data_IF_062987728955
#
_entry.id   IF_062987728955
#
_cell.length_a   1.000
_cell.length_b   1.000
_cell.length_c   1.000
_cell.angle_alpha   90.00
_cell.angle_beta   90.00
_cell.angle_gamma   90.00
#
_symmetry.space_group_name_H-M   'P 1'
#
loop_
_entity.id
_entity.type
_entity.pdbx_description
1 polymer ?
#
# COMPACT_ATOMS: atom_id res chain seq x y z
N UNK A 1 16.95 3.55 -0.06
CA UNK A 1 15.81 4.26 0.68
C UNK A 1 14.83 2.86 0.04
N UNK A 2 13.78 2.97 1.41
CA UNK A 2 12.17 2.94 1.07
C UNK A 2 11.01 3.60 1.03
N UNK A 3 9.82 3.85 -0.12
CA UNK A 3 8.87 4.51 0.40
C UNK A 3 7.53 3.23 0.18
N UNK A 4 6.77 3.81 1.06
CA UNK A 4 5.10 3.38 1.12
C UNK A 4 4.72 3.89 0.22
N UNK A 5 3.49 3.30 -0.74
CA UNK A 5 3.10 3.62 -1.91
C UNK A 5 2.31 2.49 -1.86
N UNK A 6 0.83 2.83 -2.67
CA UNK A 6 -0.12 2.14 -3.50
C UNK A 6 0.69 1.79 -5.10
N UNK A 7 0.65 0.71 -5.09
CA UNK A 7 1.18 -0.29 -6.13
C UNK A 7 0.06 -0.91 -7.27
N UNK A 8 -0.71 -0.09 -7.95
CA UNK A 8 -1.82 -0.93 -9.09
C UNK A 8 -0.87 -1.76 -10.38
N UNK A 9 -1.48 -2.78 -10.56
CA UNK A 9 -0.98 -3.71 -11.16
C UNK A 9 -2.45 -4.24 -11.95
N UNK A 10 -2.54 -5.47 -12.87
CA UNK A 10 -3.31 -6.05 -14.05
C UNK A 10 -3.30 -6.80 -14.25
N UNK A 11 -4.57 -7.74 -14.47
CA UNK A 11 -4.18 -9.04 -14.80
C UNK A 11 -4.64 -8.92 -16.51
N UNK A 12 -4.20 -10.05 -17.32
CA UNK A 12 -4.65 -10.16 -18.41
C UNK A 12 -6.27 -10.10 -18.96
N UNK A 13 -6.89 -9.91 -17.99
CA UNK A 13 -8.55 -9.28 -18.18
C UNK A 13 -8.85 -8.17 -18.61
N UNK A 14 -7.57 -7.18 -17.69
CA UNK A 14 -7.98 -6.08 -17.29
C UNK A 14 -8.29 -5.63 -16.03
N UNK A 15 -8.22 -6.37 -15.36
CA UNK A 15 -8.80 -5.89 -13.71
C UNK A 15 -7.96 -5.61 -12.85
N UNK A 16 -7.85 -4.41 -12.72
CA UNK A 16 -7.01 -3.63 -11.51
C UNK A 16 -6.61 -3.82 -10.31
N UNK A 17 -5.57 -4.15 -9.83
CA UNK A 17 -5.16 -4.45 -8.45
C UNK A 17 -4.44 -3.50 -7.64
N UNK A 18 -4.95 -2.73 -6.70
CA UNK A 18 -3.71 -1.75 -5.49
C UNK A 18 -3.56 -2.88 -4.51
N UNK A 19 -2.51 -2.64 -4.39
CA UNK A 19 -1.79 -2.91 -2.73
C UNK A 19 -0.50 -1.89 -2.18
N UNK A 20 -0.75 -2.05 -1.20
CA UNK A 20 0.55 -1.07 0.02
C UNK A 20 1.71 -1.89 -0.34
N UNK A 21 2.57 -1.07 -1.01
CA UNK A 21 4.49 -1.31 -0.86
C UNK A 21 5.10 -0.79 -0.53
N UNK A 22 5.98 -0.83 0.97
CA UNK A 22 7.39 -0.23 0.61
C UNK A 22 8.42 -1.00 -0.23
N UNK A 23 8.40 0.31 -1.56
CA UNK A 23 9.08 -0.19 -2.64
C UNK A 23 10.55 0.81 -2.17
N UNK A 24 11.50 0.02 -2.89
CA UNK A 24 12.97 0.18 -3.02
C UNK A 24 13.50 0.83 -3.88
N UNK A 25 14.39 2.26 -3.39
CA UNK A 25 14.92 2.99 -4.25
C UNK A 25 16.31 1.93 -4.75
N UNK A 26 16.31 1.84 -6.04
CA UNK A 26 17.54 1.14 -7.57
C UNK A 26 17.80 2.07 -8.10
N UNK A 27 18.74 2.98 -8.36
CA UNK A 27 19.54 3.30 -9.61
C UNK A 27 18.38 4.47 -10.07
N UNK A 28 18.00 4.44 -10.97
CA UNK A 28 16.67 5.25 -12.20
C UNK A 28 15.19 4.44 -11.85
N UNK A 29 15.17 3.67 -10.83
CA UNK A 29 14.18 2.77 -10.89
C UNK A 29 13.86 2.54 -9.67
N UNK A 30 12.78 1.35 -9.71
CA UNK A 30 12.28 0.68 -8.36
C UNK A 30 12.37 -0.64 -8.04
N UNK A 31 12.58 -1.44 -6.87
CA UNK A 31 11.99 -2.53 -6.75
C UNK A 31 10.65 -2.65 -6.25
N UNK A 32 10.18 -3.74 -6.65
CA UNK A 32 8.20 -3.71 -5.58
C UNK A 32 8.86 -5.56 -5.82
N UNK A 33 8.88 -5.98 -4.39
CA UNK A 33 8.97 -7.21 -3.49
C UNK A 33 7.33 -7.93 -2.90
N UNK A 34 7.20 -8.41 -3.83
CA UNK A 34 5.68 -8.50 -3.18
C UNK A 34 5.73 -10.35 -2.68
N UNK A 35 5.25 -10.22 -1.77
CA UNK A 35 5.34 -11.84 -0.73
C UNK A 35 4.49 -12.72 -2.01
N UNK A 36 4.81 -13.92 -1.60
CA UNK A 36 4.20 -15.78 -1.80
C UNK A 36 3.27 -15.95 -1.43
N UNK A 37 2.53 -16.26 -1.44
CA UNK A 37 1.54 -16.08 -3.24
C UNK A 37 0.41 -14.68 -2.90
N UNK A 38 0.96 -13.48 -3.71
CA UNK A 38 0.10 -12.61 -4.23
C UNK A 38 -0.24 -12.22 -5.30
N UNK A 39 -1.64 -10.65 -5.33
CA UNK A 39 -2.42 -10.89 -6.49
C UNK A 39 -1.26 -10.26 -7.71
N UNK A 40 -0.73 -9.33 -6.61
CA UNK A 40 0.55 -8.74 -7.43
C UNK A 40 1.63 -9.06 -7.75
N UNK A 41 2.31 -10.22 -7.46
CA UNK A 41 2.89 -10.87 -7.82
C UNK A 41 2.36 -11.64 -9.16
N UNK A 42 1.83 -12.09 -9.14
CA UNK A 42 0.54 -12.94 -10.21
C UNK A 42 0.71 -12.19 -11.36
N UNK A 43 -0.19 -10.70 -11.12
CA UNK A 43 -0.12 -9.52 -12.30
C UNK A 43 1.10 -9.51 -12.85
N UNK A 44 2.11 -9.05 -12.40
CA UNK A 44 3.40 -8.50 -12.91
C UNK A 44 4.03 -9.85 -13.80
N UNK A 45 4.35 -10.87 -13.29
CA UNK A 45 4.47 -11.91 -14.41
C UNK A 45 3.95 -12.15 -15.78
N UNK A 46 2.59 -11.72 -15.89
CA UNK A 46 1.78 -11.78 -17.12
C UNK A 46 1.73 -9.94 -17.92
N UNK A 47 1.40 -9.17 -16.62
CA UNK A 47 1.77 -7.72 -16.94
C UNK A 47 2.70 -7.38 -16.54
N UNK A 48 3.79 -7.00 -17.31
CA UNK A 48 5.51 -6.71 -16.68
C UNK A 48 5.07 -5.13 -17.03
N UNK A 49 4.10 -4.47 -16.21
CA UNK A 49 3.98 -3.27 -15.64
C UNK A 49 3.35 -2.36 -14.70
N UNK A 50 3.64 -1.55 -13.99
CA UNK A 50 2.78 -1.24 -12.37
C UNK A 50 3.47 0.31 -12.12
N UNK A 51 1.83 0.44 -11.68
CA UNK A 51 2.27 2.23 -11.15
C UNK A 51 2.07 2.63 -9.25
N UNK A 52 3.45 3.26 -9.55
CA UNK A 52 3.70 3.41 -7.98
C UNK A 52 3.08 4.84 -7.43
N UNK A 53 2.14 4.42 -6.75
CA UNK A 53 1.29 5.57 -6.80
C UNK A 53 1.27 6.62 -5.28
N UNK A 54 1.93 7.77 -4.94
CA UNK A 54 2.25 8.14 -3.98
C UNK A 54 0.87 9.12 -3.50
N UNK A 55 0.31 8.53 -2.20
CA UNK A 55 -0.94 9.67 -2.02
C UNK A 55 -0.39 9.81 -0.62
N UNK A 56 -1.40 10.66 -0.19
CA UNK A 56 -1.79 10.89 1.11
C UNK A 56 -2.77 10.27 2.23
N UNK A 57 -3.97 9.96 0.85
CA UNK A 57 -5.09 9.58 1.81
C UNK A 57 -4.78 8.18 2.27
N UNK A 58 -4.29 7.66 3.39
CA UNK A 58 -4.31 6.61 4.32
C UNK A 58 -5.56 5.53 4.38
N UNK A 59 -6.82 6.24 3.84
CA UNK A 59 -7.86 4.88 3.60
C UNK A 59 -7.48 3.80 2.50
N UNK A 60 -6.41 4.32 1.51
CA UNK A 60 -6.16 3.37 0.84
C UNK A 60 -5.71 2.68 1.15
N UNK A 61 -4.44 2.46 1.90
CA UNK A 61 -3.76 1.95 2.28
C UNK A 61 -4.36 0.94 3.83
N UNK A 62 -5.69 0.91 4.34
CA UNK A 62 -6.21 0.35 5.17
C UNK A 62 -7.22 -0.27 4.67
N UNK A 63 -7.70 0.14 3.25
CA UNK A 63 -8.56 -0.44 2.55
C UNK A 63 -8.57 -1.71 2.26
N UNK A 64 -6.86 -1.89 1.31
CA UNK A 64 -5.99 -2.73 0.37
C UNK A 64 -6.74 -3.75 1.95
N UNK A 65 -6.07 -3.50 2.88
CA UNK A 65 -6.02 -4.69 3.87
C UNK A 65 -6.77 -5.25 4.68
N UNK A 66 -8.04 -4.36 4.50
CA UNK A 66 -9.43 -4.64 5.13
C UNK A 66 -10.34 -4.67 4.06
N UNK A 67 -10.59 -5.49 3.09
CA UNK A 67 -11.44 -5.71 1.63
C UNK A 67 -11.73 -4.65 0.71
N UNK A 68 -11.64 -3.34 1.16
CA UNK A 68 -12.36 -2.50 0.48
C UNK A 68 -11.28 -2.53 -0.75
N UNK A 69 -11.25 -2.71 -1.73
CA UNK A 69 -10.56 -2.86 -3.11
C UNK A 69 -10.56 -2.07 -4.43
N UNK A 70 -12.08 -1.15 -4.06
CA UNK A 70 -12.40 -0.51 -5.41
C UNK A 70 -12.37 0.55 -5.11
N UNK A 71 -11.08 1.65 -5.78
CA UNK A 71 -10.78 2.88 -5.84
C UNK A 71 -10.72 3.44 -6.94
N UNK A 72 -11.46 5.09 -7.12
CA UNK A 72 -11.10 5.58 -8.48
C UNK A 72 -10.12 5.62 -9.01
N UNK A 73 -9.74 5.17 -10.19
CA UNK A 73 -8.88 4.76 -11.53
C UNK A 73 -8.89 6.27 -12.84
N UNK A 74 -7.53 6.32 -13.32
CA UNK A 74 -7.19 7.33 -14.41
C UNK A 74 -6.11 6.86 -14.86
N UNK A 75 -6.35 7.01 -16.47
CA UNK A 75 -5.45 6.53 -17.08
C UNK A 75 -4.15 7.06 -17.16
N UNK A 76 -3.04 6.13 -17.16
CA UNK A 76 -1.69 6.55 -17.51
C UNK A 76 -1.82 6.95 -18.74
N UNK A 77 -0.60 7.39 -19.24
CA UNK A 77 0.14 7.78 -20.47
C UNK A 77 1.11 6.79 -21.28
N UNK A 78 1.70 6.48 -20.83
CA UNK A 78 2.97 5.15 -21.32
C UNK A 78 2.42 3.73 -21.21
N UNK A 79 1.81 3.41 -20.33
CA UNK A 79 1.02 1.90 -20.28
C UNK A 79 -0.37 1.80 -19.55
N UNK A 80 -0.80 0.48 -20.34
CA UNK A 80 -2.54 0.43 -19.98
C UNK A 80 -3.12 0.50 -18.86
N UNK A 81 -1.87 0.01 -17.13
CA UNK A 81 -1.99 -0.08 -16.02
C UNK A 81 -2.90 1.20 -15.40
N UNK A 82 -3.80 1.75 -15.27
CA UNK A 82 -4.43 2.66 -14.44
C UNK A 82 -3.40 3.33 -13.10
N UNK A 83 -3.84 4.19 -12.63
CA UNK A 83 -2.87 4.95 -11.22
C UNK A 83 -4.50 5.26 -10.82
N UNK A 84 -3.97 5.05 -9.44
CA UNK A 84 -4.89 5.89 -8.45
C UNK A 84 -4.96 7.17 -8.64
N UNK A 85 -6.51 7.91 -8.80
CA UNK A 85 -6.79 8.88 -9.34
C UNK A 85 -7.01 10.05 -8.03
N UNK A 86 -6.83 9.74 -7.06
CA UNK A 86 -6.78 10.41 -6.14
C UNK A 86 -5.07 10.55 -5.47
N UNK A 87 -4.26 9.87 -6.56
CA UNK A 87 -2.88 10.13 -5.85
C UNK A 87 -2.09 11.41 -6.40
N UNK A 88 -1.23 12.04 -4.87
CA UNK A 88 -0.61 13.33 -5.62
C UNK A 88 -0.11 13.27 -6.33
N UNK A 89 1.22 12.19 -6.54
CA UNK A 89 2.03 12.18 -8.10
C UNK A 89 2.15 10.40 -8.12
N UNK A 90 2.32 9.99 -9.68
CA UNK A 90 2.94 8.60 -9.57
C UNK A 90 3.94 8.39 -10.46
N UNK A 91 4.60 7.40 -10.51
CA UNK A 91 5.69 6.66 -11.44
C UNK A 91 5.26 5.45 -12.03
N UNK A 92 4.91 5.65 -13.78
CA UNK A 92 4.85 4.15 -14.38
C UNK A 92 5.87 3.66 -14.47
N UNK A 93 5.98 2.62 -14.32
CA UNK A 93 7.15 1.19 -14.01
C UNK A 93 6.69 0.07 -15.17
N UNK A 94 8.11 -0.10 -15.98
CA UNK A 94 8.30 -1.01 -16.31
C UNK A 94 9.25 -1.92 -16.15
N UNK A 95 9.11 -3.56 -15.90
CA UNK A 95 9.72 -4.66 -15.50
C UNK A 95 10.87 -4.69 -15.94
N UNK A 96 12.26 -4.81 -15.50
CA UNK A 96 13.28 -5.11 -16.56
C UNK A 96 13.58 -6.60 -16.65
N UNK A 97 13.66 -6.78 -15.05
CA UNK A 97 14.24 -8.65 -14.97
C UNK A 97 13.79 -8.68 -13.25
N UNK A 98 13.25 -10.04 -13.20
CA UNK A 98 13.43 -10.20 -12.08
C UNK A 98 14.42 -11.11 -11.51
N UNK A 99 14.98 -10.58 -10.07
CA UNK A 99 15.72 -11.71 -9.50
C UNK A 99 14.61 -12.38 -8.18
N UNK A 100 14.84 -13.95 -8.38
CA UNK A 100 14.12 -14.70 -8.01
C UNK A 100 14.38 -14.82 -6.58
N UNK A 101 13.30 -15.11 -5.21
CA UNK A 101 13.19 -15.84 -4.03
C UNK A 101 12.50 -16.33 -3.49
N UNK A 102 12.34 -17.58 -2.69
CA UNK A 102 11.28 -18.17 -2.72
C UNK A 102 10.22 -17.52 -1.61
N UNK A 103 10.38 -16.47 -1.17
CA UNK A 103 9.10 -15.33 -0.25
C UNK A 103 8.80 -14.69 -0.98
N UNK A 104 9.88 -13.59 -1.73
CA UNK A 104 9.89 -12.30 -2.01
C UNK A 104 10.69 -12.43 -2.91
N UNK A 105 10.14 -12.55 -4.31
CA UNK A 105 11.05 -12.14 -5.47
C UNK A 105 10.72 -10.73 -6.27
N UNK A 106 11.96 -10.16 -6.36
CA UNK A 106 12.16 -8.87 -6.29
C UNK A 106 11.66 -8.46 -8.12
N UNK A 107 11.11 -7.41 -8.44
CA UNK A 107 11.09 -6.99 -9.71
C UNK A 107 11.77 -5.75 -9.97
N UNK A 108 12.85 -5.78 -10.55
CA UNK A 108 13.81 -4.58 -10.75
C UNK A 108 12.61 -3.76 -11.90
N UNK A 109 12.08 -2.44 -11.97
CA UNK A 109 11.24 -1.72 -12.66
C UNK A 109 11.97 -0.33 -13.09
N UNK A 110 12.26 0.11 -14.03
CA UNK A 110 12.89 1.28 -14.83
C UNK A 110 11.41 1.94 -14.82
N UNK A 111 11.75 3.33 -14.38
CA UNK A 111 10.46 4.52 -14.64
C UNK A 111 10.78 4.96 -16.40
N UNK A 112 9.36 5.11 -16.77
CA UNK A 112 9.18 5.40 -17.66
C UNK A 112 8.61 7.13 -18.32
N UNK A 113 7.84 7.33 -16.60
CA UNK A 113 7.50 8.71 -16.59
C UNK A 113 7.26 8.81 -14.89
N UNK A 114 7.02 9.98 -14.80
CA UNK A 114 6.56 10.81 -13.21
C UNK A 114 6.07 11.46 -13.63
N UNK A 115 4.94 12.05 -12.69
CA UNK A 115 3.77 12.81 -12.90
C UNK A 115 3.35 13.47 -11.75
N UNK A 116 3.46 14.69 -11.62
CA UNK A 116 2.58 15.36 -9.98
C UNK A 116 1.72 15.92 -10.84
N UNK A 117 0.94 15.65 -9.60
CA UNK A 117 -0.72 16.31 -9.80
C UNK A 117 -1.29 17.05 -8.59
N UNK A 118 -1.04 17.24 -7.79
CA UNK A 118 -0.95 18.14 -6.30
C UNK A 118 0.25 18.07 -5.63
N UNK A 119 0.06 19.35 -4.89
CA UNK A 119 1.73 19.28 -4.33
C UNK A 119 1.44 18.48 -2.71
N UNK A 120 3.01 18.32 -2.17
CA UNK A 120 2.49 17.72 -1.07
C UNK A 120 2.48 18.86 0.13
N UNK A 121 0.96 18.17 1.41
CA UNK A 121 0.85 19.33 1.95
C UNK A 121 1.76 19.50 3.70
N UNK A 122 2.82 18.63 3.54
CA UNK A 122 3.54 18.69 5.00
C UNK A 122 2.93 16.96 5.52
N UNK A 123 3.81 17.22 6.64
CA UNK A 123 3.49 15.64 7.19
C UNK A 123 2.19 15.59 8.32
N UNK A 124 1.27 14.80 8.69
CA UNK A 124 0.83 14.49 9.48
C UNK A 124 0.88 13.30 9.89
N UNK A 125 0.72 13.33 11.64
CA UNK A 125 1.40 12.09 12.23
C UNK A 125 0.09 10.94 12.46
N UNK A 126 -0.69 11.86 12.34
CA UNK A 126 -2.11 10.84 12.26
C UNK A 126 -2.25 9.87 11.00
N UNK A 127 -1.40 10.17 9.70
CA UNK A 127 -1.15 9.38 8.67
C UNK A 127 0.09 8.55 8.98
N UNK A 128 0.89 8.93 9.45
CA UNK A 128 1.93 8.02 10.32
C UNK A 128 1.40 7.14 10.96
N UNK A 129 0.67 7.52 11.92
CA UNK A 129 0.21 6.44 12.87
C UNK A 129 -0.93 5.43 12.12
N UNK A 130 -1.43 5.77 11.41
CA UNK A 130 -2.76 4.93 10.74
C UNK A 130 -1.69 3.95 9.74
N UNK A 131 -0.78 4.44 8.91
CA UNK A 131 0.13 3.53 8.30
C UNK A 131 0.71 2.64 9.01
N UNK A 132 1.40 2.99 10.19
CA UNK A 132 1.90 1.84 11.22
C UNK A 132 1.26 1.10 11.75
N UNK A 133 0.17 1.50 12.23
CA UNK A 133 -1.48 0.63 12.72
C UNK A 133 -1.83 -0.26 11.44
N UNK A 134 -1.52 -0.10 9.92
CA UNK A 134 -2.15 -1.10 9.42
C UNK A 134 -0.83 -1.69 9.14
N UNK A 135 0.45 -1.53 9.07
CA UNK A 135 1.23 -2.73 9.72
C UNK A 135 1.26 -3.90 10.44
N UNK A 136 0.98 -3.32 11.76
CA UNK A 136 0.74 -4.27 12.69
C UNK A 136 -0.74 -4.94 12.07
N UNK A 137 -2.02 -4.37 11.69
CA UNK A 137 -2.93 -5.22 11.73
C UNK A 137 -2.62 -6.18 10.42
N UNK A 138 -1.80 -6.43 8.94
CA UNK A 138 -1.10 -6.80 8.72
C UNK A 138 -0.63 -8.10 9.23
N UNK A 139 0.02 -8.03 10.58
CA UNK A 139 1.33 -9.00 10.49
C UNK A 139 0.38 -9.48 12.30
N UNK A 140 -1.14 -9.18 12.35
CA UNK A 140 -1.47 -10.44 13.90
C UNK A 140 -1.75 -11.38 13.92
N UNK A 141 -1.38 -12.06 13.17
CA UNK A 141 -1.27 -13.82 13.13
C UNK A 141 0.14 -13.82 13.45
N UNK A 142 0.79 -13.24 13.51
CA UNK A 142 2.43 -13.19 13.64
C UNK A 142 3.01 -12.54 15.37
N UNK A 143 2.26 -11.74 15.78
CA UNK A 143 2.54 -10.80 16.96
C UNK A 143 1.57 -11.00 17.91
N UNK A 144 2.58 -11.17 19.48
CA UNK A 144 1.81 -11.18 20.89
C UNK A 144 0.57 -10.32 20.90
N UNK A 145 -0.65 -10.27 21.03
CA UNK A 145 -1.33 -9.61 21.23
C UNK A 145 -1.09 -8.12 22.47
N UNK A 146 -0.53 -8.58 23.52
CA UNK A 146 -0.20 -7.58 24.22
C UNK A 146 0.47 -6.28 23.76
N UNK A 147 1.68 -7.08 22.48
CA UNK A 147 2.90 -6.09 21.87
C UNK A 147 1.57 -4.99 20.89
N UNK A 148 0.56 -5.77 20.07
CA UNK A 148 -0.17 -5.51 19.26
C UNK A 148 -1.31 -3.90 20.01
N UNK A 149 -1.81 -4.49 21.37
CA UNK A 149 -2.16 -3.98 21.91
C UNK A 149 -1.65 -2.39 22.43
N UNK A 150 -0.47 -2.31 22.89
CA UNK A 150 0.44 -1.60 23.73
C UNK A 150 0.74 -0.29 22.35
N UNK A 151 0.92 -0.82 21.01
CA UNK A 151 1.31 -0.54 19.92
C UNK A 151 -0.09 0.19 19.52
N UNK A 152 -0.85 0.36 19.28
CA UNK A 152 -1.78 0.62 19.12
C UNK A 152 -2.55 2.28 20.03
N UNK A 153 -2.51 1.58 21.68
CA UNK A 153 -2.50 2.47 22.19
C UNK A 153 -1.29 4.13 22.23
N UNK A 154 -0.36 3.35 22.12
CA UNK A 154 0.31 4.62 21.36
C UNK A 154 0.20 5.10 20.04
N UNK A 155 -0.08 4.80 19.11
CA UNK A 155 -0.43 5.48 17.83
C UNK A 155 -1.73 6.11 18.11
N UNK A 156 -2.44 6.03 18.49
CA UNK A 156 -3.92 6.62 19.39
C UNK A 156 -3.76 7.46 19.63
N UNK A 157 -2.63 8.02 20.62
CA UNK A 157 -2.29 9.31 21.05
C UNK A 157 -1.76 10.36 19.58
N UNK A 158 -1.51 9.60 18.49
CA UNK A 158 -1.20 11.02 16.96
C UNK A 158 -2.89 11.04 16.63
N UNK A 159 -3.27 9.83 16.42
CA UNK A 159 -4.63 10.37 15.74
C UNK A 159 -5.43 10.95 16.49
N UNK A 160 -5.84 10.66 17.69
CA UNK A 160 -7.14 11.66 18.93
C UNK A 160 -6.11 13.34 18.67
N UNK A 161 -4.96 13.64 18.13
CA UNK A 161 -4.36 15.17 18.10
C UNK A 161 -4.35 16.01 16.63
N UNK A 162 -4.11 14.95 15.79
CA UNK A 162 -4.24 15.04 14.35
C UNK A 162 -4.72 14.32 13.30
N UNK A 163 -5.81 13.53 13.45
CA UNK A 163 -6.27 13.24 12.63
C UNK A 163 -8.08 14.27 11.92
N UNK A 164 -7.88 14.30 10.94
CA UNK A 164 -9.18 14.82 10.30
C UNK A 164 -9.96 13.07 9.87
N UNK A 165 -11.33 13.59 9.26
CA UNK A 165 -12.05 12.22 8.74
C UNK A 165 -11.80 11.78 8.02
N UNK A 166 -10.86 11.68 6.79
CA UNK A 166 -10.08 10.56 6.42
C UNK A 166 -9.54 9.23 7.26
N UNK A 167 -8.32 10.05 8.23
CA UNK A 167 -7.47 9.42 9.15
C UNK A 167 -8.79 8.60 10.49
N UNK A 168 -9.44 9.31 10.60
CA UNK A 168 -10.60 8.76 11.61
C UNK A 168 -11.37 7.88 10.92
N UNK A 169 -11.76 7.65 9.86
CA UNK A 169 -12.55 6.52 9.23
C UNK A 169 -11.26 5.47 8.80
N UNK A 170 -10.43 5.44 8.47
CA UNK A 170 -9.57 4.67 8.30
C UNK A 170 -9.42 3.88 9.33
N UNK A 171 -8.58 4.81 10.51
CA UNK A 171 -8.39 4.22 11.79
C UNK A 171 -9.82 3.37 12.43
N UNK A 172 -10.59 3.47 11.98
CA UNK A 172 -12.19 2.85 12.83
C UNK A 172 -12.04 1.77 11.72
N UNK A 173 -11.88 1.83 10.81
CA UNK A 173 -11.31 -0.14 9.88
C UNK A 173 -10.47 -0.79 9.99
N UNK A 174 -9.37 -0.39 10.69
CA UNK A 174 -8.26 -1.04 11.80
C UNK A 174 -8.61 -1.24 12.66
N UNK A 175 -9.01 -0.53 13.88
CA UNK A 175 -10.32 -0.95 15.24
C UNK A 175 -10.94 -2.20 14.71
N UNK A 176 -11.70 -2.36 13.45
CA UNK A 176 -12.59 -3.49 13.44
C UNK A 176 -12.00 -4.31 12.97
N UNK A 177 -10.79 -4.54 12.23
CA UNK A 177 -10.38 -5.50 12.07
C UNK A 177 -9.45 -6.17 13.05
N UNK A 178 -8.77 -5.82 14.21
CA UNK A 178 -8.52 -6.29 14.91
C UNK A 178 -9.36 -6.60 15.98
N UNK A 179 -10.18 -6.41 15.99
CA UNK A 179 -11.23 -6.89 16.91
C UNK A 179 -11.77 -7.99 16.11
N UNK A 180 -12.32 -8.18 14.92
CA UNK A 180 -12.85 -9.19 14.70
C UNK A 180 -11.64 -10.33 14.37
N UNK A 181 -10.46 -9.93 14.21
CA UNK A 181 -9.64 -11.08 14.35
C UNK A 181 -9.01 -11.80 15.95
N UNK A 182 -9.64 -10.78 16.97
CA UNK A 182 -9.20 -11.36 18.27
C UNK A 182 -10.76 -12.32 18.68
N UNK A 183 -11.84 -11.91 18.35
CA UNK A 183 -13.12 -12.52 18.48
C UNK A 183 -12.77 -14.27 17.97
N UNK A 184 -12.58 -13.93 16.32
CA UNK A 184 -12.20 -14.88 15.61
C UNK A 184 -11.28 -16.17 16.03
N UNK A 185 -10.40 -15.66 16.98
CA UNK A 185 -9.52 -16.70 17.48
C UNK A 185 -9.18 -16.77 18.24
N UNK A 186 -10.33 -16.36 19.62
CA UNK A 186 -10.46 -16.69 20.76
C UNK A 186 -9.29 -16.33 21.81
N UNK A 187 -8.60 -15.56 21.37
CA UNK A 187 -6.92 -14.53 22.21
C UNK A 187 -7.57 -13.33 22.70
#
# INVERSE_FOLDING_TARGET
>A
MIRETIVSTMDEAGQVHFAPFGIMAEDDGWIIAPFRPSKTLDNLRVVPFAVANSTDDVRVFVGCLTGRSQWPTAACDEIAVPRLSGALAHAELAVTHISEDEQRPRFHCRVLRNVAHAPFQGFNRAQAAVIEAAILVSRLRMLPRDKVEREIAYLQIAVGKTAAAAEEEAWGWLMERIRAFYAETGS
#
